data_IF_617644168020
#
_entry.id   IF_617644168020
#
_cell.length_a   1.000
_cell.length_b   1.000
_cell.length_c   1.000
_cell.angle_alpha   90.00
_cell.angle_beta   90.00
_cell.angle_gamma   90.00
#
_symmetry.space_group_name_H-M   'P 1'
#
loop_
_entity.id
_entity.type
_entity.pdbx_description
1 polymer ?
#
# COMPACT_ATOMS: atom_id res chain seq x y z
N UNK A 1 -6.59 11.89 -17.95
CA UNK A 1 -6.47 9.50 -18.26
C UNK A 1 -7.28 9.39 -17.08
N UNK A 2 -8.22 8.81 -17.38
CA UNK A 2 -8.93 7.75 -16.05
C UNK A 2 -7.90 7.30 -15.21
N UNK A 3 -8.43 7.42 -14.23
CA UNK A 3 -7.56 7.10 -12.99
C UNK A 3 -7.65 5.39 -12.58
N UNK A 4 -7.11 4.98 -12.08
CA UNK A 4 -6.85 3.76 -11.34
C UNK A 4 -6.99 3.99 -10.01
N UNK A 5 -8.80 3.57 -9.41
CA UNK A 5 -8.92 3.67 -7.98
C UNK A 5 -8.99 1.62 -7.32
N UNK A 6 -8.32 1.68 -6.55
CA UNK A 6 -8.32 0.19 -6.04
C UNK A 6 -8.90 0.48 -4.13
N UNK A 7 -9.40 -1.07 -4.20
CA UNK A 7 -9.95 -1.11 -2.39
C UNK A 7 -8.45 -1.93 -1.75
N UNK A 8 -7.59 -1.59 -1.05
CA UNK A 8 -7.16 -1.85 0.39
C UNK A 8 -7.66 -3.30 0.81
N UNK A 9 -7.28 -4.44 0.92
CA UNK A 9 -7.74 -5.54 2.10
C UNK A 9 -7.89 -5.29 3.30
N UNK A 10 -7.04 -4.28 3.57
CA UNK A 10 -7.01 -3.94 5.00
C UNK A 10 -8.15 -3.43 5.97
N UNK A 11 -9.15 -3.06 5.22
CA UNK A 11 -10.50 -2.84 5.38
C UNK A 11 -11.05 -3.96 6.78
N UNK A 12 -10.40 -5.18 5.74
CA UNK A 12 -10.77 -6.50 6.25
C UNK A 12 -10.16 -7.27 7.12
N UNK A 13 -9.10 -6.51 7.51
CA UNK A 13 -7.47 -7.35 8.10
C UNK A 13 -7.91 -8.98 9.27
N UNK A 14 -8.91 -8.09 9.86
CA UNK A 14 -9.28 -9.84 10.80
C UNK A 14 -10.20 -10.52 10.34
N UNK A 15 -10.52 -10.64 8.91
CA UNK A 15 -11.39 -11.57 8.20
C UNK A 15 -10.47 -12.51 7.54
N UNK A 16 -11.03 -13.47 7.48
CA UNK A 16 -10.06 -14.41 6.17
C UNK A 16 -10.47 -13.29 4.82
N UNK A 17 -9.40 -13.90 3.86
CA UNK A 17 -9.17 -13.41 2.06
C UNK A 17 -10.85 -13.59 1.59
N UNK A 18 -10.88 -14.69 1.79
CA UNK A 18 -12.36 -14.88 0.97
C UNK A 18 -13.41 -13.55 1.31
N UNK A 19 -13.92 -13.69 2.40
CA UNK A 19 -14.58 -12.66 3.19
C UNK A 19 -14.12 -10.90 2.50
N UNK A 20 -12.66 -11.04 2.85
CA UNK A 20 -12.14 -9.65 2.75
C UNK A 20 -12.81 -9.22 0.94
N UNK A 21 -12.32 -10.15 0.11
CA UNK A 21 -12.69 -10.07 -1.69
C UNK A 21 -14.22 -9.93 -1.74
N UNK A 22 -15.07 -10.33 -1.00
CA UNK A 22 -16.49 -10.43 -1.13
C UNK A 22 -16.54 -8.93 -0.80
N UNK A 23 -16.33 -8.69 0.29
CA UNK A 23 -16.84 -7.60 0.60
C UNK A 23 -16.14 -6.02 0.61
N UNK A 24 -14.76 -6.10 -0.44
CA UNK A 24 -14.59 -5.34 -1.50
C UNK A 24 -15.44 -5.17 -2.53
N UNK A 25 -16.00 -6.42 -3.61
CA UNK A 25 -16.77 -6.69 -4.68
C UNK A 25 -18.19 -6.06 -4.08
N UNK A 26 -18.94 -6.34 -2.97
CA UNK A 26 -20.28 -5.48 -2.50
C UNK A 26 -20.26 -4.03 -2.48
N UNK A 27 -19.05 -3.84 -1.59
CA UNK A 27 -18.48 -2.44 -1.71
C UNK A 27 -18.60 -1.48 -2.86
N UNK A 28 -18.30 -2.41 -4.24
CA UNK A 28 -18.39 -1.75 -5.65
C UNK A 28 -17.00 -1.47 -6.60
N UNK A 29 -15.98 -1.83 -5.19
CA UNK A 29 -14.33 -1.72 -6.14
C UNK A 29 -14.52 -3.03 -7.22
N UNK A 30 -13.45 -3.09 -8.32
CA UNK A 30 -13.02 -3.61 -9.56
C UNK A 30 -11.70 -4.09 -9.22
N UNK A 31 -11.39 -3.08 -8.68
CA UNK A 31 -9.59 -3.87 -8.70
C UNK A 31 -9.16 -3.50 -7.19
N UNK A 32 -8.13 -4.72 -6.64
CA UNK A 32 -7.53 -4.56 -5.54
C UNK A 32 -6.52 -4.62 -4.98
N UNK A 33 -5.97 -3.90 -3.94
CA UNK A 33 -4.69 -4.21 -3.53
C UNK A 33 -4.88 -5.38 -2.18
N UNK A 34 -3.86 -6.44 -1.92
CA UNK A 34 -3.79 -7.57 -1.20
C UNK A 34 -3.34 -7.59 -0.18
N UNK A 35 -3.01 -8.19 1.01
CA UNK A 35 -2.18 -8.25 2.22
C UNK A 35 -1.33 -9.18 2.20
N UNK A 36 0.16 -8.81 2.80
CA UNK A 36 0.84 -10.02 3.18
C UNK A 36 1.37 -10.07 4.12
N UNK A 37 1.14 -8.96 5.04
CA UNK A 37 2.20 -8.16 6.35
C UNK A 37 1.86 -8.79 7.33
N UNK A 38 2.53 -9.44 8.03
CA UNK A 38 3.07 -10.50 9.28
C UNK A 38 2.59 -9.65 10.19
N UNK A 39 1.67 -10.20 10.89
CA UNK A 39 1.17 -10.18 12.26
C UNK A 39 0.49 -8.64 12.39
N UNK A 40 -0.36 -7.94 10.91
CA UNK A 40 -1.17 -6.81 10.95
C UNK A 40 -2.48 -6.95 9.95
N UNK A 41 -2.11 -7.26 8.74
CA UNK A 41 -3.24 -7.97 7.72
C UNK A 41 -2.58 -8.84 6.93
N UNK A 42 -2.20 -9.94 7.49
CA UNK A 42 -2.17 -10.88 6.99
C UNK A 42 -2.88 -11.99 5.96
N UNK A 43 -3.72 -11.37 5.29
CA UNK A 43 -4.80 -12.27 4.23
C UNK A 43 -3.94 -13.28 3.04
N UNK A 44 -2.64 -13.26 3.33
CA UNK A 44 -1.44 -14.12 1.81
C UNK A 44 -0.59 -14.30 3.40
N UNK A 45 -0.35 -15.46 3.68
CA UNK A 45 1.12 -15.67 4.58
C UNK A 45 2.04 -16.34 3.71
N UNK A 46 2.64 -15.53 3.06
CA UNK A 46 4.33 -15.38 2.27
C UNK A 46 5.16 -16.23 3.05
N UNK A 47 5.08 -17.07 3.87
CA UNK A 47 6.15 -17.73 4.23
C UNK A 47 5.58 -19.42 4.32
N UNK A 48 3.75 -19.54 4.02
CA UNK A 48 3.05 -20.98 4.05
C UNK A 48 2.28 -21.16 2.50
N UNK A 49 1.69 -19.90 2.22
CA UNK A 49 1.11 -20.11 1.16
C UNK A 49 1.74 -21.01 -0.12
N UNK A 50 0.55 -21.98 -0.97
CA UNK A 50 1.30 -22.90 -1.61
C UNK A 50 0.64 -22.38 -3.43
N UNK A 51 1.23 -23.11 -3.77
CA UNK A 51 0.51 -22.60 -5.52
C UNK A 51 -1.05 -23.08 -5.69
N UNK A 52 -1.34 -23.86 -5.31
CA UNK A 52 -2.63 -24.46 -4.80
C UNK A 52 -3.39 -23.30 -4.14
N UNK A 53 -3.00 -22.43 -3.13
CA UNK A 53 -3.99 -21.72 -2.78
C UNK A 53 -4.15 -20.44 -3.57
N UNK A 54 -2.80 -20.02 -4.05
CA UNK A 54 -2.68 -18.95 -5.15
C UNK A 54 -3.33 -19.09 -6.36
N UNK A 55 -3.74 -20.39 -6.54
CA UNK A 55 -4.46 -20.99 -7.87
C UNK A 55 -6.10 -20.60 -7.35
N UNK A 56 -6.42 -20.83 -5.99
CA UNK A 56 -7.83 -20.27 -5.47
C UNK A 56 -8.06 -19.20 -5.54
N UNK A 57 -7.42 -18.26 -4.82
CA UNK A 57 -6.83 -16.88 -4.91
C UNK A 57 -8.03 -16.22 -6.05
N UNK A 58 -6.73 -16.46 -6.49
CA UNK A 58 -6.97 -16.13 -8.71
C UNK A 58 -8.45 -16.80 -9.09
N UNK A 59 -8.64 -17.90 -8.58
CA UNK A 59 -9.91 -17.97 -9.08
C UNK A 59 -11.46 -17.23 -8.36
N UNK A 60 -11.00 -16.66 -7.29
CA UNK A 60 -11.97 -16.42 -6.28
C UNK A 60 -12.10 -14.88 -6.50
N UNK A 61 -10.98 -14.43 -7.25
CA UNK A 61 -10.81 -13.17 -7.52
C UNK A 61 -11.67 -12.77 -8.87
N UNK A 62 -11.66 -13.84 -9.57
CA UNK A 62 -11.99 -13.77 -11.34
C UNK A 62 -13.73 -14.02 -11.45
N UNK A 63 -14.12 -14.66 -10.17
CA UNK A 63 -15.41 -14.74 -9.72
C UNK A 63 -16.28 -13.68 -9.57
N UNK A 64 -15.61 -13.06 -8.88
CA UNK A 64 -15.99 -11.72 -7.62
C UNK A 64 -16.02 -10.53 -9.14
N UNK A 65 -15.30 -10.52 -10.13
CA UNK A 65 -14.36 -9.72 -11.00
C UNK A 65 -14.00 -8.65 -10.31
N UNK A 66 -12.98 -8.71 -10.07
CA UNK A 66 -11.69 -8.10 -9.39
C UNK A 66 -10.51 -8.39 -10.00
N UNK A 67 -10.26 -7.31 -10.28
CA UNK A 67 -8.38 -7.42 -10.84
C UNK A 67 -7.41 -7.19 -9.76
N UNK A 68 -6.61 -7.72 -9.39
CA UNK A 68 -5.59 -7.81 -8.37
C UNK A 68 -4.19 -6.42 -9.27
N UNK A 69 -4.40 -5.80 -8.29
CA UNK A 69 -3.21 -4.72 -8.96
C UNK A 69 -1.58 -4.63 -8.06
N UNK A 70 -2.25 -4.70 -6.92
CA UNK A 70 -1.40 -4.86 -6.07
C UNK A 70 -1.09 -5.62 -4.97
N UNK A 71 0.17 -5.65 -3.72
CA UNK A 71 0.29 -6.67 -2.83
C UNK A 71 1.33 -5.62 -1.80
N UNK A 72 0.77 -5.27 -0.40
CA UNK A 72 1.64 -5.32 0.45
C UNK A 72 2.18 -5.99 1.34
N UNK A 73 3.26 -5.96 1.43
CA UNK A 73 4.30 -7.21 1.82
C UNK A 73 5.09 -6.45 2.51
N UNK A 74 4.73 -5.79 3.74
CA UNK A 74 6.03 -5.20 4.63
C UNK A 74 6.94 -5.82 5.79
N UNK A 75 7.94 -6.28 5.45
CA UNK A 75 9.04 -6.82 6.38
C UNK A 75 10.15 -6.04 6.33
N UNK A 76 10.78 -6.67 7.84
CA UNK A 76 12.22 -5.85 7.84
C UNK A 76 13.69 -6.17 6.73
N UNK A 77 13.61 -5.63 6.23
CA UNK A 77 14.11 -5.45 4.38
C UNK A 77 15.86 -5.71 5.16
N UNK A 78 16.20 -5.20 6.33
CA UNK A 78 17.70 -5.10 6.52
C UNK A 78 18.14 -6.59 7.27
N UNK A 79 16.83 -7.51 7.43
CA UNK A 79 17.46 -8.64 7.77
C UNK A 79 16.95 -9.52 6.70
N UNK A 80 18.04 -10.74 6.83
CA UNK A 80 18.05 -12.04 5.85
C UNK A 80 16.58 -12.63 5.74
N UNK A 81 15.46 -12.96 6.80
CA UNK A 81 14.45 -13.17 7.27
C UNK A 81 13.54 -12.35 6.10
N UNK A 82 13.24 -10.97 6.77
CA UNK A 82 12.76 -10.18 6.10
C UNK A 82 13.07 -10.03 4.52
N UNK A 83 14.02 -10.12 3.99
CA UNK A 83 14.73 -9.99 2.77
C UNK A 83 14.14 -10.73 2.00
N UNK A 84 14.24 -12.79 2.25
CA UNK A 84 13.29 -13.31 1.83
C UNK A 84 12.34 -13.61 1.87
N UNK A 85 11.64 -13.12 2.93
CA UNK A 85 10.38 -12.94 3.07
C UNK A 85 9.51 -12.20 1.62
N UNK A 86 9.86 -11.20 1.72
CA UNK A 86 9.29 -9.92 0.66
C UNK A 86 10.15 -10.12 -0.82
N UNK A 87 11.07 -11.26 -0.78
CA UNK A 87 11.21 -12.23 -2.06
C UNK A 87 10.22 -12.63 -2.46
N UNK A 88 9.51 -13.39 -1.67
CA UNK A 88 8.21 -14.61 -1.71
C UNK A 88 6.97 -13.63 -1.92
N UNK A 89 6.81 -12.33 -1.66
CA UNK A 89 5.35 -11.21 -1.86
C UNK A 89 5.78 -11.14 -3.45
N UNK A 90 6.94 -11.01 -3.93
CA UNK A 90 7.23 -10.53 -5.19
C UNK A 90 7.00 -11.90 -5.91
N UNK A 91 7.29 -13.43 -5.73
CA UNK A 91 6.96 -14.26 -6.23
C UNK A 91 5.16 -14.50 -6.49
N UNK A 92 4.30 -13.98 -5.34
CA UNK A 92 3.55 -14.07 -5.15
C UNK A 92 2.50 -12.73 -6.33
N UNK A 93 3.07 -11.63 -6.16
CA UNK A 93 2.84 -10.63 -7.23
C UNK A 93 2.38 -11.37 -8.37
N UNK A 94 2.97 -12.17 -8.80
CA UNK A 94 4.04 -12.51 -10.24
C UNK A 94 2.91 -13.60 -10.52
N UNK A 95 2.96 -14.09 -9.48
CA UNK A 95 1.96 -15.57 -9.86
C UNK A 95 0.10 -15.20 -9.87
N UNK A 96 0.06 -14.11 -9.04
CA UNK A 96 -1.79 -13.42 -9.10
C UNK A 96 -1.53 -12.29 -10.25
N UNK A 97 -0.45 -12.08 -11.42
CA UNK A 97 -0.65 -11.12 -12.27
C UNK A 97 -0.65 -9.63 -12.01
N UNK A 98 -0.33 -9.25 -10.74
CA UNK A 98 -0.32 -7.78 -10.02
C UNK A 98 0.92 -6.70 -10.82
N UNK A 99 1.12 -5.63 -10.47
CA UNK A 99 1.94 -4.90 -11.10
C UNK A 99 2.89 -3.99 -10.16
N UNK A 100 2.49 -4.22 -8.81
CA UNK A 100 2.73 -3.56 -7.99
C UNK A 100 2.91 -3.81 -6.30
N UNK A 101 4.18 -4.09 -5.85
CA UNK A 101 4.24 -4.91 -4.59
C UNK A 101 4.86 -3.59 -3.47
N UNK A 102 4.20 -3.42 -2.60
CA UNK A 102 4.49 -2.21 -1.51
C UNK A 102 4.95 -2.62 -0.59
N UNK A 103 5.80 -2.00 -0.08
CA UNK A 103 6.83 -2.26 1.15
C UNK A 103 6.85 -1.10 2.00
N UNK A 104 7.48 -1.25 3.17
CA UNK A 104 8.47 0.03 3.81
C UNK A 104 10.01 -0.25 4.33
N UNK A 105 10.57 0.71 4.98
CA UNK A 105 11.63 0.68 5.10
C UNK A 105 12.34 -0.45 6.71
N UNK A 106 11.45 -0.84 7.32
CA UNK A 106 11.38 -1.49 8.42
C UNK A 106 12.18 -0.58 9.57
N UNK A 107 12.35 -1.13 10.65
CA UNK A 107 13.08 -0.16 11.87
C UNK A 107 14.80 -0.28 11.74
N UNK A 108 15.26 -1.03 10.63
CA UNK A 108 16.87 -0.98 10.65
C UNK A 108 17.10 0.96 11.17
N UNK A 109 18.61 0.80 12.00
CA UNK A 109 18.59 1.81 13.49
C UNK A 109 20.25 1.66 13.23
N UNK A 110 20.65 0.59 13.04
CA UNK A 110 22.41 0.31 13.01
C UNK A 110 22.97 1.10 11.68
N UNK A 111 24.04 1.77 11.79
CA UNK A 111 24.68 1.29 10.58
C UNK A 111 24.60 0.18 9.41
N UNK A 112 25.25 -0.66 9.95
CA UNK A 112 25.45 -2.25 9.73
C UNK A 112 24.18 -2.20 8.84
N UNK A 113 22.94 -2.56 9.80
CA UNK A 113 21.62 -2.67 9.26
C UNK A 113 20.83 -1.73 8.56
N UNK A 114 21.58 -0.72 8.26
CA UNK A 114 21.24 0.42 7.09
C UNK A 114 21.93 -0.27 5.80
N UNK A 115 22.88 -0.34 5.77
CA UNK A 115 23.88 -1.00 4.50
C UNK A 115 23.45 -2.22 4.25
N UNK A 116 22.63 -3.09 5.11
CA UNK A 116 22.20 -4.41 4.96
C UNK A 116 20.79 -4.28 4.07
N UNK A 117 19.75 -2.88 4.60
CA UNK A 117 18.86 -2.65 4.02
C UNK A 117 19.22 -2.47 2.25
N UNK A 118 20.21 -1.57 2.35
CA UNK A 118 20.40 -0.91 1.17
C UNK A 118 20.76 -1.81 -0.17
N UNK A 119 21.34 -3.17 0.59
CA UNK A 119 21.91 -4.22 -0.45
C UNK A 119 20.59 -5.14 -0.35
N UNK A 120 19.93 -5.75 0.43
CA UNK A 120 18.88 -6.61 -0.30
C UNK A 120 18.07 -5.64 -0.47
N UNK A 121 17.95 -4.38 -0.75
CA UNK A 121 16.79 -3.71 -1.47
C UNK A 121 17.01 -3.35 -2.65
N UNK A 122 18.21 -3.65 -3.26
CA UNK A 122 18.82 -3.80 -4.80
C UNK A 122 18.83 -4.71 -5.13
N UNK A 123 19.05 -6.07 -4.34
CA UNK A 123 18.72 -7.11 -4.63
C UNK A 123 17.12 -7.38 -5.14
N UNK A 124 16.40 -7.29 -4.30
CA UNK A 124 15.03 -7.68 -4.32
C UNK A 124 14.49 -6.35 -5.75
N UNK A 125 15.18 -4.91 -6.21
CA UNK A 125 14.54 -4.82 -7.19
C UNK A 125 14.84 -5.49 -8.79
N UNK A 126 16.14 -6.19 -8.22
CA UNK A 126 16.63 -6.96 -9.45
C UNK A 126 15.91 -8.28 -9.93
N UNK A 127 15.08 -8.85 -8.67
CA UNK A 127 14.26 -9.62 -8.64
C UNK A 127 12.89 -9.30 -9.09
N UNK A 128 12.44 -8.31 -8.58
CA UNK A 128 11.07 -7.58 -9.48
C UNK A 128 11.33 -6.85 -10.46
N UNK A 129 12.37 -6.53 -11.14
CA UNK A 129 12.12 -6.01 -12.57
C UNK A 129 12.23 -7.54 -13.30
N UNK A 130 12.95 -8.65 -12.75
CA UNK A 130 12.90 -9.80 -13.63
C UNK A 130 11.12 -10.34 -13.75
N UNK A 131 10.42 -10.23 -12.88
CA UNK A 131 9.25 -10.50 -12.69
C UNK A 131 7.92 -9.23 -13.41
N UNK A 132 8.57 -8.69 -13.70
CA UNK A 132 7.89 -7.45 -14.29
C UNK A 132 7.14 -6.77 -13.66
N UNK A 133 7.88 -6.34 -12.52
CA UNK A 133 6.79 -5.41 -10.93
C UNK A 133 7.78 -4.49 -10.81
N UNK A 134 6.88 -3.39 -10.12
CA UNK A 134 7.62 -2.00 -9.94
C UNK A 134 6.98 -2.39 -7.92
N UNK A 135 8.06 -1.80 -7.33
CA UNK A 135 8.02 -1.88 -6.42
C UNK A 135 7.65 -0.03 -5.53
N UNK A 136 6.45 -0.27 -4.52
CA UNK A 136 6.19 1.07 -3.97
C UNK A 136 6.84 0.97 -2.52
N UNK A 137 7.41 2.09 -2.29
CA UNK A 137 8.15 2.42 -1.20
C UNK A 137 7.44 3.51 -0.24
N UNK A 138 6.93 2.92 0.59
CA UNK A 138 5.36 3.44 1.43
C UNK A 138 6.04 4.56 2.19
N UNK A 139 5.72 5.85 2.38
CA UNK A 139 6.23 6.36 3.65
C UNK A 139 5.26 6.15 5.18
N UNK A 140 5.99 5.65 5.62
CA UNK A 140 5.76 5.13 6.70
C UNK A 140 6.69 5.94 8.03
N UNK A 141 7.46 4.94 8.64
CA UNK A 141 8.08 5.44 9.79
C UNK A 141 9.61 5.05 9.17
N UNK A 142 10.67 5.63 10.37
CA UNK A 142 12.02 5.34 10.29
C UNK A 142 12.65 6.18 9.11
N UNK A 143 13.05 5.52 8.62
CA UNK A 143 14.23 5.92 7.16
C UNK A 143 13.24 7.03 6.15
N UNK A 144 12.34 6.71 6.01
CA UNK A 144 11.75 7.33 4.73
C UNK A 144 10.12 7.76 5.54
N UNK A 145 9.93 8.60 6.36
CA UNK A 145 8.43 9.49 7.10
C UNK A 145 7.87 10.36 6.09
N UNK A 146 8.49 11.27 5.44
CA UNK A 146 8.23 11.69 4.24
C UNK A 146 8.78 11.47 3.41
N UNK A 147 7.77 11.87 1.95
CA UNK A 147 8.77 12.04 0.53
C UNK A 147 10.18 12.74 0.37
N UNK A 148 10.41 13.55 1.47
CA UNK A 148 11.26 14.78 1.29
C UNK A 148 12.30 13.57 1.45
N UNK A 149 12.24 13.19 3.20
CA UNK A 149 13.61 12.10 3.07
C UNK A 149 13.52 10.96 2.46
N UNK A 150 12.68 10.63 1.95
CA UNK A 150 12.73 9.36 0.58
C UNK A 150 13.73 9.39 -0.20
N UNK A 151 13.91 10.85 -0.92
CA UNK A 151 14.33 11.10 -2.46
C UNK A 151 15.67 11.07 -1.74
N UNK A 152 16.60 10.95 -0.73
CA UNK A 152 17.66 10.43 -0.71
C UNK A 152 18.03 8.87 -0.76
N UNK A 153 17.32 8.25 0.07
CA UNK A 153 16.69 6.46 -0.31
C UNK A 153 16.79 5.76 -1.33
N UNK A 154 16.09 6.89 -2.43
CA UNK A 154 15.58 6.09 -3.42
C UNK A 154 16.58 6.43 -4.93
N UNK A 155 17.06 7.41 -4.33
CA UNK A 155 18.45 7.73 -5.29
C UNK A 155 19.64 7.25 -4.77
N UNK A 156 20.01 6.55 -3.48
CA UNK A 156 21.27 5.85 -3.37
C UNK A 156 21.03 4.64 -3.43
N UNK A 157 19.43 3.94 -3.77
CA UNK A 157 19.29 2.89 -4.66
C UNK A 157 19.48 2.27 -5.80
N UNK A 158 18.89 3.18 -6.30
CA UNK A 158 19.25 3.91 -7.46
C UNK A 158 18.89 2.66 -8.51
N UNK A 159 17.49 2.46 -8.76
CA UNK A 159 16.51 1.72 -9.38
C UNK A 159 15.53 2.48 -9.60
N UNK A 160 15.53 3.65 -10.39
CA UNK A 160 14.06 4.57 -10.38
C UNK A 160 13.07 3.76 -11.34
N UNK A 161 13.27 3.27 -12.64
CA UNK A 161 12.36 2.45 -13.39
C UNK A 161 11.94 1.23 -12.78
N UNK A 162 12.07 0.81 -11.49
CA UNK A 162 11.44 -0.34 -10.57
C UNK A 162 11.22 -0.07 -9.48
N UNK A 163 11.68 0.51 -8.78
CA UNK A 163 11.57 1.76 -7.43
C UNK A 163 11.03 2.66 -7.48
N UNK A 164 9.82 3.02 -6.50
CA UNK A 164 9.37 5.03 -6.07
C UNK A 164 8.72 4.64 -5.13
N UNK A 165 7.61 5.57 -4.71
CA UNK A 165 6.97 6.00 -3.74
C UNK A 165 6.11 5.47 -3.71
N UNK A 166 5.12 4.63 -2.75
CA UNK A 166 3.95 4.21 -2.33
C UNK A 166 3.33 5.71 -1.07
N UNK A 167 3.12 6.31 -1.47
CA UNK A 167 2.99 7.67 -0.59
C UNK A 167 1.34 7.79 -0.28
N UNK A 168 1.35 7.77 0.94
CA UNK A 168 0.63 7.85 1.99
C UNK A 168 0.45 8.68 3.07
N UNK A 169 -0.24 9.97 2.79
CA UNK A 169 -0.49 11.32 3.57
C UNK A 169 -0.81 11.07 4.65
N UNK A 170 -1.47 10.26 5.03
CA UNK A 170 -1.92 9.60 6.23
C UNK A 170 -1.27 9.22 7.35
N UNK A 171 0.19 8.43 6.94
CA UNK A 171 1.26 7.97 8.13
C UNK A 171 2.27 9.06 7.43
N UNK A 172 2.13 10.34 6.94
CA UNK A 172 2.83 11.20 7.00
C UNK A 172 2.27 12.16 8.15
N UNK A 173 1.15 12.62 8.08
CA UNK A 173 1.13 13.03 9.60
C UNK A 173 0.95 12.19 10.44
N UNK A 174 0.66 10.99 11.04
CA UNK A 174 0.86 10.38 12.13
C UNK A 174 1.85 10.50 12.39
N UNK A 175 3.35 10.10 11.64
CA UNK A 175 4.52 9.72 12.19
C UNK A 175 5.35 11.00 11.99
N UNK A 176 4.95 11.93 11.50
CA UNK A 176 5.87 12.98 11.68
C UNK A 176 5.18 14.62 11.91
N UNK A 177 3.55 14.33 11.89
CA UNK A 177 2.94 15.88 11.62
C UNK A 177 3.25 16.58 10.39
N UNK A 178 4.08 16.45 9.74
CA UNK A 178 4.14 17.31 8.24
C UNK A 178 2.67 17.29 7.40
N UNK A 179 2.58 18.45 6.99
CA UNK A 179 1.48 18.90 5.89
C UNK A 179 1.62 17.94 4.38
N UNK A 180 1.13 16.69 4.27
CA UNK A 180 1.61 15.96 3.06
C UNK A 180 1.30 16.72 1.68
N UNK A 181 0.37 18.00 1.80
CA UNK A 181 0.18 19.16 0.38
C UNK A 181 1.75 19.25 0.01
N UNK A 182 2.48 19.84 1.17
CA UNK A 182 3.90 20.10 0.93
C UNK A 182 4.90 19.32 0.44
N UNK A 183 4.67 18.11 0.98
CA UNK A 183 5.77 16.69 0.56
C UNK A 183 5.39 16.21 0.13
N UNK A 184 4.05 15.70 -0.44
CA UNK A 184 4.04 15.18 -1.65
C UNK A 184 5.00 15.55 -2.73
N UNK A 185 5.35 17.18 -2.92
CA UNK A 185 6.50 17.62 -3.72
C UNK A 185 7.66 16.86 -4.44
N UNK A 186 8.24 16.05 -3.84
CA UNK A 186 9.13 14.96 -3.56
C UNK A 186 8.49 13.97 -4.16
N UNK A 187 7.30 13.36 -3.99
CA UNK A 187 7.29 11.94 -4.20
C UNK A 187 6.66 12.45 -6.22
N UNK A 188 6.81 13.31 -6.25
CA UNK A 188 5.66 13.71 -8.00
C UNK A 188 7.04 13.36 -8.65
N UNK A 189 6.34 12.50 -9.96
CA UNK A 189 7.55 12.31 -11.08
C UNK A 189 8.53 10.56 -10.43
N UNK A 190 8.23 10.22 -9.38
CA UNK A 190 8.78 8.73 -8.51
C UNK A 190 8.07 8.33 -8.25
N UNK A 191 6.71 8.49 -8.08
CA UNK A 191 5.51 7.71 -7.30
C UNK A 191 4.68 6.36 -8.56
N UNK A 192 4.58 5.40 -7.78
CA UNK A 192 4.63 3.76 -8.34
C UNK A 192 3.20 3.28 -7.38
N UNK A 193 2.98 3.55 -6.77
CA UNK A 193 1.73 3.66 -5.81
C UNK A 193 1.33 4.86 -4.89
N UNK A 194 -0.41 4.75 -4.82
CA UNK A 194 -0.86 5.64 -3.70
C UNK A 194 -1.98 4.75 -2.47
N UNK A 195 -1.79 5.51 -1.15
CA UNK A 195 -2.46 5.32 -0.55
C UNK A 195 -3.38 6.22 -0.15
N UNK A 196 -4.32 6.65 -0.83
CA UNK A 196 -5.79 6.91 -0.47
C UNK A 196 -6.40 6.54 0.92
N UNK A 197 -5.66 7.26 1.93
CA UNK A 197 -5.55 6.78 3.46
C UNK A 197 -5.35 8.59 3.77
N UNK A 198 -7.27 9.29 4.34
CA UNK A 198 -7.47 10.07 5.22
C UNK A 198 -7.07 9.69 6.94
N UNK A 199 -7.15 10.99 7.06
CA UNK A 199 -6.94 11.11 8.97
C UNK A 199 -7.85 11.91 9.26
N UNK A 200 -8.02 11.27 10.97
CA UNK A 200 -8.25 12.65 11.80
C UNK A 200 -7.21 12.89 13.11
N UNK A 201 -7.27 14.21 12.95
CA UNK A 201 -6.21 14.36 13.96
C UNK A 201 -4.60 14.33 13.95
N UNK A 202 -3.55 14.77 14.37
CA UNK A 202 -2.06 15.58 14.47
C UNK A 202 -1.41 13.91 14.05
N UNK A 203 -0.17 14.45 14.80
CA UNK A 203 0.58 13.36 14.87
C UNK A 203 0.43 12.36 15.78
N UNK A 204 1.04 11.37 15.94
CA UNK A 204 0.70 10.27 16.87
C UNK A 204 -0.89 9.39 17.36
N UNK A 205 -1.85 10.23 16.75
CA UNK A 205 -3.14 9.90 16.83
C UNK A 205 -3.36 8.99 16.05
N UNK A 206 -3.82 7.82 16.13
CA UNK A 206 -3.79 6.95 15.11
C UNK A 206 -5.53 6.49 14.69
N UNK A 207 -6.18 7.32 13.83
CA UNK A 207 -7.12 7.31 13.40
C UNK A 207 -7.50 7.36 11.92
N UNK A 208 -7.77 6.52 11.06
CA UNK A 208 -7.96 6.08 9.97
C UNK A 208 -9.17 6.35 9.69
N UNK A 209 -9.97 6.90 9.13
CA UNK A 209 -11.43 6.30 8.76
C UNK A 209 -11.58 6.11 6.75
N UNK A 210 -12.59 6.16 6.28
CA UNK A 210 -12.61 6.05 5.03
C UNK A 210 -12.46 7.52 4.25
N UNK A 211 -11.85 6.79 3.10
CA UNK A 211 -11.21 8.22 2.44
C UNK A 211 -12.69 9.15 2.07
N UNK A 212 -12.27 10.43 2.30
CA UNK A 212 -13.50 11.62 2.58
C UNK A 212 -13.95 12.40 3.78
N UNK A 213 -13.93 10.82 4.90
CA UNK A 213 -14.26 11.29 6.32
C UNK A 213 -13.10 11.60 6.94
N UNK A 214 -11.91 11.80 6.46
CA UNK A 214 -10.99 12.87 7.22
C UNK A 214 -10.63 14.09 7.21
N UNK A 215 -9.67 14.58 7.48
CA UNK A 215 -9.43 15.84 7.53
C UNK A 215 -8.51 16.31 6.13
N UNK A 216 -7.68 15.39 5.80
CA UNK A 216 -6.57 15.70 4.88
C UNK A 216 -7.89 16.16 3.37
N UNK A 217 -7.11 17.05 2.44
CA UNK A 217 -7.13 17.62 1.58
C UNK A 217 -6.91 16.65 0.27
N UNK A 218 -7.56 15.28 0.17
CA UNK A 218 -7.49 14.22 -0.52
C UNK A 218 -7.59 14.78 -1.93
N UNK A 219 -7.73 15.53 -2.55
CA UNK A 219 -8.46 15.81 -4.10
C UNK A 219 -7.39 17.09 -4.01
N UNK A 220 -6.59 17.51 -3.14
CA UNK A 220 -5.23 18.60 -3.72
C UNK A 220 -4.86 17.81 -3.74
N UNK A 221 -4.48 16.71 -3.35
CA UNK A 221 -3.30 15.77 -3.46
C UNK A 221 -3.19 14.75 -4.79
N UNK A 222 -4.72 14.65 -4.85
CA UNK A 222 -4.71 13.81 -6.12
C UNK A 222 -4.52 14.81 -7.73
N UNK A 223 -4.88 16.01 -7.30
CA UNK A 223 -4.57 17.23 -8.21
C UNK A 223 -3.12 17.29 -8.62
N UNK A 224 -2.19 17.38 -7.65
CA UNK A 224 -1.10 17.36 -7.71
C UNK A 224 -0.59 16.23 -8.63
N UNK A 225 -0.68 15.15 -8.31
CA UNK A 225 -0.41 13.73 -8.73
C UNK A 225 -0.76 13.93 -10.41
N UNK A 226 -2.35 14.00 -10.82
CA UNK A 226 -2.72 14.46 -11.85
C UNK A 226 -1.71 15.15 -12.92
N UNK A 227 -1.42 16.49 -12.32
CA UNK A 227 -0.41 17.76 -12.99
C UNK A 227 1.12 16.81 -12.89
N UNK A 228 1.70 15.90 -12.08
CA UNK A 228 2.76 15.41 -12.39
C UNK A 228 2.40 13.91 -13.87
N UNK A 229 1.38 13.72 -14.08
CA UNK A 229 0.81 12.78 -14.72
C UNK A 229 0.61 11.22 -14.31
N UNK A 230 0.71 11.11 -12.85
CA UNK A 230 0.43 9.77 -12.30
C UNK A 230 -1.52 9.70 -12.44
N UNK A 231 -1.52 8.65 -12.56
CA UNK A 231 -2.40 8.22 -12.96
C UNK A 231 -3.40 6.72 -12.12
N UNK A 232 -2.85 6.65 -11.38
CA UNK A 232 -2.89 5.42 -10.00
C UNK A 232 -1.42 4.49 -10.24
N UNK A 233 -1.40 3.16 -9.78
CA UNK A 233 -2.75 3.31 -8.66
C UNK A 233 -3.05 3.88 -7.66
N UNK A 234 -4.47 4.61 -7.02
CA UNK A 234 -4.57 4.85 -5.99
C UNK A 234 -5.27 3.50 -4.89
N UNK A 235 -4.72 3.23 -3.91
CA UNK A 235 -5.39 2.44 -3.00
C UNK A 235 -6.58 3.16 -2.15
N UNK A 236 -7.38 2.97 -1.78
CA UNK A 236 -8.36 3.59 -0.66
C UNK A 236 -7.89 2.69 0.37
N UNK A 237 -7.46 2.85 1.78
CA UNK A 237 -7.25 2.15 2.71
C UNK A 237 -7.71 2.91 4.17
N UNK A 238 -8.45 2.16 5.08
CA UNK A 238 -9.23 2.52 6.19
C UNK A 238 -8.03 1.61 7.28
N UNK A 239 -7.95 2.46 8.14
CA UNK A 239 -7.50 1.15 9.19
C UNK A 239 -8.37 1.65 11.15
N UNK A 240 -9.26 2.47 11.24
CA UNK A 240 -9.79 2.63 11.69
C UNK A 240 -9.39 3.44 12.74
N UNK A 241 -9.45 3.02 14.59
CA UNK A 241 -8.74 3.96 15.22
C UNK A 241 -8.54 2.87 16.40
N UNK A 242 -7.61 3.61 17.68
CA UNK A 242 -6.68 2.61 18.38
C UNK A 242 -7.47 1.52 19.24
N UNK A 243 -8.98 1.23 18.92
CA UNK A 243 -9.99 0.80 19.44
C UNK A 243 -9.55 -0.88 18.34
N UNK A 244 -9.24 -0.87 16.54
CA UNK A 244 -9.11 -2.03 16.26
C UNK A 244 -10.45 -1.70 15.16
N UNK A 245 -10.02 -2.85 14.39
CA UNK A 245 -11.07 -3.20 13.89
C UNK A 245 -12.40 -3.74 14.10
N UNK A 246 -13.78 -3.12 13.53
CA UNK A 246 -14.68 -3.56 13.92
C UNK A 246 -15.24 -5.05 13.23
N UNK A 247 -16.62 -5.52 14.05
CA UNK A 247 -17.21 -6.26 12.60
C UNK A 247 -17.05 -6.15 11.84
N UNK A 248 -17.42 -7.90 10.97
CA UNK A 248 -17.42 -7.53 9.36
C UNK A 248 -18.97 -6.66 8.85
N UNK A 249 -19.72 -6.45 9.06
CA UNK A 249 -20.92 -5.80 8.76
C UNK A 249 -20.23 -3.61 8.41
N UNK A 250 -19.42 -3.76 9.87
CA UNK A 250 -18.90 -2.05 9.98
C UNK A 250 -17.84 -2.19 9.11
N UNK A 251 -17.17 -3.28 8.70
CA UNK A 251 -15.94 -2.97 7.73
C UNK A 251 -16.77 -3.09 6.27
N UNK A 252 -17.43 -3.70 5.83
CA UNK A 252 -18.39 -3.33 4.86
C UNK A 252 -18.78 -2.12 4.70
N UNK A 253 -19.67 -1.68 5.63
CA UNK A 253 -20.35 -0.78 5.41
C UNK A 253 -18.84 0.88 5.30
N UNK A 254 -17.54 0.89 6.19
CA UNK A 254 -16.28 1.46 5.50
C UNK A 254 -16.08 1.34 4.49
N UNK A 255 -16.23 0.27 3.63
CA UNK A 255 -15.48 0.03 2.51
C UNK A 255 -16.56 0.41 1.47
N UNK A 256 -17.88 0.58 1.71
CA UNK A 256 -18.89 1.17 1.10
C UNK A 256 -18.90 2.74 0.88
N UNK A 257 -18.85 3.06 2.18
CA UNK A 257 -18.86 4.62 1.92
C UNK A 257 -17.71 5.45 1.68
N UNK A 258 -16.63 4.51 1.74
CA UNK A 258 -15.18 4.87 0.70
C UNK A 258 -15.80 4.78 -0.41
N UNK A 259 -16.09 3.91 -1.36
CA UNK A 259 -16.68 4.19 -2.37
C UNK A 259 -17.57 5.58 -2.94
N UNK A 260 -18.92 5.41 -1.76
CA UNK A 260 -19.68 6.51 -2.25
C UNK A 260 -18.66 7.77 -2.24
N UNK A 261 -18.12 8.21 -1.39
CA UNK A 261 -17.15 9.70 -1.07
C UNK A 261 -16.43 9.60 -2.28
N UNK A 262 -15.56 8.80 -2.77
CA UNK A 262 -14.39 8.11 -3.64
C UNK A 262 -15.70 9.27 -4.85
N UNK A 263 -16.72 8.31 -5.00
CA UNK A 263 -17.34 8.78 -6.71
C UNK A 263 -17.84 10.36 -6.16
N UNK A 264 -18.61 10.86 -4.95
CA UNK A 264 -18.91 12.18 -4.79
C UNK A 264 -17.65 13.29 -4.92
N UNK A 265 -16.25 12.85 -5.26
CA UNK A 265 -15.01 13.40 -5.48
C UNK A 265 -14.72 13.40 -7.12
N UNK A 266 -15.05 12.25 -7.50
CA UNK A 266 -15.04 12.20 -9.59
C UNK A 266 -14.07 11.19 -8.84
N UNK A 267 -13.71 10.48 -8.36
CA UNK A 267 -12.37 9.54 -8.82
C UNK A 267 -13.05 8.04 -9.19
N UNK A 268 -14.07 7.62 -8.92
CA UNK A 268 -14.60 6.27 -9.56
C UNK A 268 -15.65 6.69 -10.14
#
# INVERSE_FOLDING_TARGET
MAREVIGSTIVFAPHPIDAALEGLAAAGYRAVELGAVKGWFEHIDADTVTDRELARIGAKLAELGLEPVSISGHAHLHTPEGAARFGRVIDIAQALGMRVVNTYTGDASTEEEVEAYFANVADLCDKAAKAGLRIGMETDSNLLPTAEAGVAILDRIGRPEVLGFNYDPGNVVYYTGADPQSDIGFALGRLVHFHLKDKVGGQGVFNFPPPGDGELDLMGLVRQCDASGFAGPYSAEVEFDERGWPDYDACLAAAARSVENLRGMGLL
#
